data_IF_907282129150
#
_entry.id   IF_907282129150
#
_cell.length_a   1.000
_cell.length_b   1.000
_cell.length_c   1.000
_cell.angle_alpha   90.00
_cell.angle_beta   90.00
_cell.angle_gamma   90.00
#
_symmetry.space_group_name_H-M   'P 1'
#
loop_
_entity.id
_entity.type
_entity.pdbx_description
1 polymer ?
#
# COMPACT_ATOMS: atom_id res chain seq x y z
N UNK A 1 -0.52 5.83 11.37
CA UNK A 1 -0.84 7.35 10.09
C UNK A 1 -2.28 7.68 9.84
N UNK A 2 -2.29 8.67 9.64
CA UNK A 2 -3.18 9.76 9.86
C UNK A 2 -4.92 8.63 9.15
N UNK A 3 -4.68 8.06 7.87
CA UNK A 3 -5.31 7.16 6.86
C UNK A 3 -5.75 5.62 8.18
N UNK A 4 -5.13 5.06 8.77
CA UNK A 4 -5.46 4.16 10.07
C UNK A 4 -6.34 4.32 11.16
N UNK A 5 -5.64 5.96 11.79
CA UNK A 5 -6.67 6.31 12.94
C UNK A 5 -7.76 6.92 12.81
N UNK A 6 -8.10 7.30 11.43
CA UNK A 6 -9.53 7.38 11.57
C UNK A 6 -10.49 6.38 10.75
N UNK A 7 -9.98 5.42 10.55
CA UNK A 7 -10.44 4.25 9.91
C UNK A 7 -11.70 3.56 10.61
N UNK A 8 -13.10 3.44 10.89
CA UNK A 8 -13.76 3.11 11.67
C UNK A 8 -14.17 1.83 11.85
N UNK A 9 -13.42 0.80 10.80
CA UNK A 9 -13.96 -0.50 10.46
C UNK A 9 -12.56 -1.42 11.03
N UNK A 10 -11.34 -0.73 11.18
CA UNK A 10 -9.91 -1.10 11.28
C UNK A 10 -9.58 -1.46 9.79
N UNK A 11 -10.08 -1.16 8.72
CA UNK A 11 -9.80 -1.87 7.49
C UNK A 11 -8.28 -1.03 7.02
N UNK A 12 -8.12 0.37 7.67
CA UNK A 12 -6.53 0.44 7.46
C UNK A 12 -5.44 -0.07 8.77
N UNK A 13 -4.71 -0.46 8.01
CA UNK A 13 -3.61 -1.47 9.20
C UNK A 13 -2.13 -0.96 8.83
N UNK A 14 -1.40 -1.16 9.87
CA UNK A 14 0.33 -0.87 9.44
C UNK A 14 0.27 -2.50 9.90
N UNK A 15 1.17 -2.94 9.03
CA UNK A 15 1.87 -4.04 9.40
C UNK A 15 2.78 -4.00 10.55
N UNK A 16 3.13 -4.48 11.55
CA UNK A 16 4.07 -5.06 12.30
C UNK A 16 5.72 -5.17 11.91
N UNK A 17 5.66 -6.05 10.83
CA UNK A 17 6.53 -6.64 10.35
C UNK A 17 7.45 -5.85 9.62
N UNK A 18 7.23 -4.95 8.63
CA UNK A 18 7.65 -4.26 7.74
C UNK A 18 7.04 -2.63 7.71
N UNK A 19 6.18 -1.82 8.42
CA UNK A 19 5.65 -1.17 8.70
C UNK A 19 4.90 -0.43 7.38
N UNK A 20 4.03 -1.52 6.15
CA UNK A 20 3.71 -1.32 5.01
C UNK A 20 2.43 -1.10 5.59
N UNK A 21 1.73 0.22 5.39
CA UNK A 21 0.10 0.54 5.35
C UNK A 21 -0.58 -0.22 4.22
N UNK A 22 -1.57 -1.18 4.40
CA UNK A 22 -2.86 -2.00 3.71
C UNK A 22 -3.98 -0.95 4.24
N UNK A 23 -4.93 -2.03 3.16
CA UNK A 23 -6.70 -2.15 3.30
C UNK A 23 -6.84 -3.50 3.11
N UNK A 24 -7.59 -3.83 4.26
CA UNK A 24 -8.16 -4.87 4.19
C UNK A 24 -9.60 -4.37 3.47
N UNK A 25 -9.87 -5.29 2.61
CA UNK A 25 -10.91 -4.94 1.52
C UNK A 25 -12.50 -5.65 2.07
N UNK A 26 -12.07 -6.86 2.72
CA UNK A 26 -13.43 -7.45 3.61
C UNK A 26 -14.22 -6.55 4.66
N UNK A 27 -12.63 -5.37 5.01
CA UNK A 27 -13.50 -4.59 6.32
C UNK A 27 -13.85 -3.49 5.88
N UNK A 28 -13.37 -3.04 4.59
CA UNK A 28 -13.93 -1.56 3.93
C UNK A 28 -15.10 -1.53 3.33
N UNK A 29 -15.50 -0.61 4.29
CA UNK A 29 -17.49 -0.12 3.73
C UNK A 29 -17.20 1.04 2.90
N UNK A 30 -16.01 1.37 2.27
CA UNK A 30 -15.85 2.39 1.43
C UNK A 30 -16.08 3.85 1.78
N UNK A 31 -16.10 3.98 3.00
CA UNK A 31 -16.58 5.31 3.76
C UNK A 31 -15.74 6.86 3.39
N UNK A 32 -14.59 6.78 2.81
CA UNK A 32 -13.83 7.67 2.19
C UNK A 32 -12.90 8.57 3.53
N UNK A 33 -13.40 8.13 4.87
CA UNK A 33 -12.98 9.00 6.01
C UNK A 33 -11.07 8.84 5.64
N UNK A 34 -10.16 8.19 5.01
CA UNK A 34 -9.05 7.48 5.18
C UNK A 34 -8.39 8.30 3.70
N UNK A 35 -9.20 8.70 2.78
CA UNK A 35 -8.66 9.66 1.81
C UNK A 35 -8.83 10.95 2.38
N UNK A 36 -10.23 11.62 3.17
CA UNK A 36 -10.09 12.72 3.65
C UNK A 36 -8.85 13.41 4.54
N UNK A 37 -8.56 12.01 5.35
CA UNK A 37 -7.52 12.27 6.34
C UNK A 37 -6.20 12.23 5.93
N UNK A 38 -5.82 11.65 4.54
CA UNK A 38 -4.49 11.68 4.20
C UNK A 38 -4.19 13.22 3.19
N UNK A 39 -3.10 13.53 3.97
CA UNK A 39 -2.63 15.31 3.51
C UNK A 39 -1.76 14.70 1.58
N UNK A 40 -1.65 13.60 1.52
CA UNK A 40 -0.68 13.23 0.03
C UNK A 40 -1.98 12.83 -0.96
N UNK A 41 -2.93 12.65 -0.66
CA UNK A 41 -4.03 12.51 -1.68
C UNK A 41 -3.90 10.72 -2.09
N UNK A 42 -2.63 10.24 -1.30
CA UNK A 42 -2.57 8.84 -2.13
C UNK A 42 -3.69 7.28 -1.52
N UNK A 43 -4.54 7.92 -1.56
CA UNK A 43 -6.21 7.05 -1.11
C UNK A 43 -6.96 6.98 -2.14
N UNK A 44 -7.53 5.88 -3.41
CA UNK A 44 -7.98 6.11 -3.82
C UNK A 44 -9.80 5.09 -4.13
N UNK A 45 -10.56 5.65 -4.60
CA UNK A 45 -11.93 4.79 -4.18
C UNK A 45 -12.37 4.07 -5.46
N UNK A 46 -11.93 2.80 -5.75
CA UNK A 46 -12.93 1.74 -6.42
C UNK A 46 -14.11 1.33 -6.84
N UNK A 47 -14.72 2.29 -7.76
CA UNK A 47 -16.44 2.19 -7.76
C UNK A 47 -16.76 0.73 -8.04
N UNK A 48 -15.78 -0.11 -8.55
CA UNK A 48 -16.40 -1.19 -9.32
C UNK A 48 -16.43 -2.24 -8.04
N UNK A 49 -15.35 -2.49 -6.86
CA UNK A 49 -15.63 -3.40 -5.76
C UNK A 49 -16.35 -2.41 -4.54
N UNK A 50 -16.24 -1.51 -4.39
CA UNK A 50 -17.04 -0.48 -3.49
C UNK A 50 -16.36 0.09 -2.31
N UNK A 51 -14.63 -0.31 -2.77
CA UNK A 51 -13.63 -0.23 -1.53
C UNK A 51 -12.48 0.97 -1.92
N UNK A 52 -11.69 0.97 -0.74
CA UNK A 52 -10.54 2.10 -0.67
C UNK A 52 -9.66 1.38 -1.18
N UNK A 53 -8.36 1.72 -2.40
CA UNK A 53 -7.54 1.20 -2.31
C UNK A 53 -5.83 1.79 -2.22
N UNK A 54 -4.85 2.14 -2.12
CA UNK A 54 -3.19 2.44 -2.25
C UNK A 54 -2.58 1.65 -2.64
N UNK A 55 -1.48 2.43 -2.93
CA UNK A 55 -0.05 0.97 -3.29
C UNK A 55 0.32 0.62 -2.38
N UNK A 56 0.35 -0.53 -2.62
CA UNK A 56 0.06 -1.91 -1.59
C UNK A 56 2.01 -1.88 -1.31
N UNK A 57 2.91 -0.90 -2.08
CA UNK A 57 4.62 -1.37 -1.98
C UNK A 57 4.84 -2.60 -2.57
N UNK A 58 4.01 -3.06 -3.41
CA UNK A 58 3.96 -4.47 -4.25
C UNK A 58 4.65 -5.47 -3.39
N UNK A 59 3.67 -5.12 -2.52
CA UNK A 59 4.24 -6.45 -1.45
C UNK A 59 3.69 -8.17 -1.79
N UNK A 60 2.61 -8.28 -3.23
CA UNK A 60 2.74 -9.29 -3.89
C UNK A 60 4.10 -9.81 -4.89
N UNK A 61 4.89 -8.55 -5.01
CA UNK A 61 6.16 -8.85 -5.80
C UNK A 61 7.34 -9.27 -5.12
N UNK A 62 7.28 -8.60 -3.93
CA UNK A 62 8.88 -8.30 -2.73
C UNK A 62 8.77 -9.21 -1.89
N UNK A 63 8.00 -10.14 -1.98
CA UNK A 63 7.38 -11.38 -1.14
C UNK A 63 7.71 -12.37 -2.28
N UNK A 64 6.77 -12.20 -3.44
CA UNK A 64 7.51 -13.78 -4.38
C UNK A 64 8.26 -14.42 -4.22
N UNK A 65 8.22 -15.44 -3.98
CA UNK A 65 9.89 -16.63 -4.14
C UNK A 65 9.71 -17.31 -5.37
N UNK A 66 8.63 -16.94 -6.50
CA UNK A 66 8.93 -17.73 -7.81
C UNK A 66 9.63 -16.40 -8.56
N UNK A 67 10.28 -15.25 -8.00
CA UNK A 67 11.11 -14.35 -8.43
C UNK A 67 12.38 -14.22 -8.04
N UNK A 68 13.41 -14.06 -8.79
CA UNK A 68 15.14 -14.01 -8.53
C UNK A 68 14.67 -12.82 -7.57
N UNK A 69 15.97 -12.79 -6.43
CA UNK A 69 15.84 -11.86 -5.42
C UNK A 69 16.54 -10.62 -5.55
N UNK A 70 17.01 -10.30 -6.86
CA UNK A 70 17.15 -9.34 -7.25
C UNK A 70 16.23 -8.76 -8.04
N UNK A 71 15.02 -8.86 -8.40
CA UNK A 71 13.36 -9.05 -8.79
C UNK A 71 12.80 -8.52 -7.70
N UNK A 72 12.85 -9.03 -6.94
CA UNK A 72 11.44 -8.68 -5.77
C UNK A 72 12.24 -6.94 -5.18
N UNK A 73 12.02 -6.46 -5.52
CA UNK A 73 11.81 -5.04 -6.14
C UNK A 73 9.86 -4.24 -6.16
N UNK A 74 9.64 -3.22 -5.80
CA UNK A 74 8.23 -2.73 -6.18
C UNK A 74 8.58 -2.51 -7.86
N UNK A 75 7.45 -2.59 -8.40
CA UNK A 75 7.71 -2.12 -10.01
C UNK A 75 8.29 -1.10 -10.40
N UNK A 76 7.72 0.20 -9.64
CA UNK A 76 8.36 1.17 -9.60
C UNK A 76 9.55 1.99 -9.04
N UNK A 77 10.39 1.01 -8.64
CA UNK A 77 11.85 0.94 -8.53
C UNK A 77 12.56 0.01 -10.05
N UNK A 78 12.18 -1.43 -10.13
CA UNK A 78 12.51 -1.84 -11.31
C UNK A 78 12.49 -1.22 -12.39
N UNK A 79 11.56 -0.36 -12.69
CA UNK A 79 11.10 0.32 -13.98
C UNK A 79 12.25 1.60 -13.84
N UNK A 80 12.73 2.25 -13.02
CA UNK A 80 13.45 3.24 -12.66
C UNK A 80 14.82 3.32 -14.09
N UNK A 81 14.54 3.98 -14.95
CA UNK A 81 16.05 3.76 -15.72
C UNK A 81 17.07 4.50 -15.03
N UNK A 82 17.06 5.77 -14.40
CA UNK A 82 18.24 6.11 -13.73
C UNK A 82 18.54 6.05 -12.28
N UNK A 83 17.85 4.90 -11.47
CA UNK A 83 18.04 4.01 -10.20
C UNK A 83 17.86 5.48 -8.83
N UNK A 84 17.25 6.52 -9.76
CA UNK A 84 16.71 7.44 -8.50
C UNK A 84 15.55 6.66 -7.61
N UNK A 85 14.82 5.58 -7.69
CA UNK A 85 13.96 5.03 -7.03
C UNK A 85 14.63 3.71 -6.45
N UNK A 86 14.70 3.55 -5.37
CA UNK A 86 15.56 2.38 -4.50
C UNK A 86 14.80 2.00 -3.53
N UNK A 87 14.37 0.71 -2.85
CA UNK A 87 13.77 0.32 -1.66
C UNK A 87 15.11 0.33 -0.65
N UNK A 88 15.08 1.02 0.34
CA UNK A 88 16.01 0.22 1.34
C UNK A 88 16.02 -1.35 2.48
N UNK A 89 17.06 -1.83 2.90
CA UNK A 89 16.39 -2.67 3.79
C UNK A 89 15.51 -2.55 4.66
N UNK A 90 15.68 -1.36 5.66
CA UNK A 90 14.63 -0.82 6.42
C UNK A 90 13.18 -0.74 5.91
N UNK A 91 12.81 -0.99 4.95
CA UNK A 91 11.52 -0.38 4.64
C UNK A 91 10.62 -1.68 4.56
#
# INVERSE_FOLDING_TARGET
>A
PACVTVCPTGASYKRASDGIVLVDEDKCIGCKLCSWACPYGAREFDTDVGVMKKCTLCVDRIYNDNLAQEDRVPACVAACPTGASYKRASD
#
